data_IF_600079047806
#
_entry.id   IF_600079047806
#
_cell.length_a   1.000
_cell.length_b   1.000
_cell.length_c   1.000
_cell.angle_alpha   90.00
_cell.angle_beta   90.00
_cell.angle_gamma   90.00
#
_symmetry.space_group_name_H-M   'P 1'
#
loop_
_entity.id
_entity.type
_entity.pdbx_description
1 polymer ?
#
# COMPACT_ATOMS: atom_id res chain seq x y z
N UNK A 1 -13.56 -17.83 3.69
CA UNK A 1 -13.34 -18.75 5.32
C UNK A 1 -12.15 -17.89 6.28
N UNK A 2 -12.08 -18.32 7.18
CA UNK A 2 -11.66 -18.17 8.22
C UNK A 2 -9.96 -17.63 7.84
N UNK A 3 -9.11 -19.43 7.29
CA UNK A 3 -8.30 -20.09 6.81
C UNK A 3 -7.51 -19.12 5.32
N UNK A 4 -8.79 -18.68 4.69
CA UNK A 4 -8.00 -17.40 4.08
C UNK A 4 -7.78 -16.11 4.60
N UNK A 5 -8.15 -15.64 5.42
CA UNK A 5 -8.03 -14.14 5.70
C UNK A 5 -6.60 -14.83 6.77
N UNK A 6 -6.58 -15.53 6.95
CA UNK A 6 -4.95 -15.57 8.10
C UNK A 6 -4.01 -15.69 7.12
N UNK A 7 -3.96 -15.85 5.92
CA UNK A 7 -2.90 -15.54 5.01
C UNK A 7 -2.36 -14.60 4.38
N UNK A 8 -3.61 -13.35 4.80
CA UNK A 8 -3.57 -12.39 3.96
C UNK A 8 -2.72 -10.99 4.70
N UNK A 9 -2.53 -11.50 6.21
CA UNK A 9 -1.57 -10.31 6.67
C UNK A 9 -0.29 -9.97 6.09
N UNK A 10 0.65 -10.88 5.92
CA UNK A 10 1.47 -10.51 5.06
C UNK A 10 1.17 -9.13 4.17
N UNK A 11 0.71 -9.85 3.18
CA UNK A 11 -0.17 -8.84 2.21
C UNK A 11 -0.59 -7.36 2.34
N UNK A 12 -1.06 -7.13 3.09
CA UNK A 12 -1.60 -6.01 3.70
C UNK A 12 -0.27 -5.33 4.41
N UNK A 13 0.60 -6.04 4.86
CA UNK A 13 1.80 -5.71 5.53
C UNK A 13 3.04 -4.88 4.34
N UNK A 14 2.49 -5.81 3.33
CA UNK A 14 3.94 -5.10 2.17
C UNK A 14 3.26 -3.95 1.30
N UNK A 15 2.14 -3.80 1.46
CA UNK A 15 1.35 -2.92 0.83
C UNK A 15 1.12 -1.54 1.65
N UNK A 16 1.24 -1.42 3.37
CA UNK A 16 1.78 -0.44 4.11
C UNK A 16 3.20 -0.23 4.11
N UNK A 17 4.07 -1.14 3.61
CA UNK A 17 5.76 -0.52 3.73
C UNK A 17 5.70 0.27 2.34
N UNK A 18 5.25 -0.30 1.61
CA UNK A 18 5.09 0.30 0.39
C UNK A 18 4.49 1.69 0.22
N UNK A 19 3.50 1.96 0.95
CA UNK A 19 2.74 3.25 1.22
C UNK A 19 3.69 3.96 1.71
N UNK A 20 4.51 3.25 3.43
CA UNK A 20 5.31 4.42 4.15
C UNK A 20 6.72 4.60 3.22
N UNK A 21 7.07 3.59 2.48
CA UNK A 21 8.35 4.44 1.59
C UNK A 21 7.85 5.44 0.58
N UNK A 22 6.45 5.55 -0.21
CA UNK A 22 6.27 6.65 -0.99
C UNK A 22 6.19 7.93 0.02
N UNK A 23 5.31 7.56 0.55
CA UNK A 23 5.63 8.94 1.69
C UNK A 23 7.00 9.71 1.89
N UNK A 24 7.82 8.97 2.20
CA UNK A 24 9.38 9.63 2.77
C UNK A 24 9.59 10.38 1.02
N UNK A 25 9.58 9.31 -0.40
CA UNK A 25 9.95 9.67 -1.36
C UNK A 25 9.08 11.05 -1.96
N UNK A 26 7.85 11.62 -1.09
CA UNK A 26 6.98 12.60 -1.63
C UNK A 26 7.13 13.69 -0.83
N UNK A 27 7.90 13.32 0.37
CA UNK A 27 7.34 14.81 1.65
C UNK A 27 8.48 15.65 1.46
N UNK A 28 8.79 15.94 -0.11
CA UNK A 28 9.78 17.13 0.90
C UNK A 28 9.45 18.06 -0.88
N UNK A 29 7.83 17.34 -1.47
CA UNK A 29 7.36 17.74 -2.44
C UNK A 29 5.96 18.41 -2.39
N UNK A 30 5.46 19.77 -2.86
CA UNK A 30 4.26 20.19 -2.82
C UNK A 30 4.09 20.59 -4.87
N UNK A 31 4.39 20.13 -5.65
CA UNK A 31 4.46 20.18 -6.83
C UNK A 31 5.02 19.11 -7.43
N UNK A 32 3.64 18.39 -8.64
CA UNK A 32 4.21 17.23 -9.40
C UNK A 32 5.27 17.28 -9.97
N UNK A 33 5.33 18.68 -10.44
CA UNK A 33 6.70 18.72 -11.81
C UNK A 33 7.70 18.74 -11.15
N UNK A 34 7.79 19.31 -10.05
CA UNK A 34 9.44 19.20 -9.21
C UNK A 34 9.63 17.58 -8.37
N UNK A 35 7.96 17.34 -8.09
CA UNK A 35 8.72 15.69 -8.07
C UNK A 35 9.35 15.11 -9.07
N UNK A 36 8.07 14.71 -10.11
CA UNK A 36 8.68 13.91 -11.64
C UNK A 36 10.03 14.46 -11.57
N UNK A 37 10.68 15.42 -11.67
CA UNK A 37 11.92 15.80 -12.42
C UNK A 37 13.59 15.72 -10.56
N UNK A 38 12.94 15.59 -9.70
CA UNK A 38 13.38 14.98 -8.86
C UNK A 38 14.41 14.09 -8.74
N UNK A 39 15.82 13.66 -8.80
CA UNK A 39 17.04 13.10 -8.62
C UNK A 39 17.24 12.62 -10.45
N UNK A 40 16.91 12.93 -11.27
CA UNK A 40 16.81 12.17 -12.56
C UNK A 40 15.17 11.45 -12.51
N UNK A 41 13.94 12.19 -12.30
CA UNK A 41 13.29 11.04 -12.06
C UNK A 41 13.16 9.87 -10.96
N UNK A 42 14.14 9.78 -10.07
CA UNK A 42 14.36 8.33 -9.33
C UNK A 42 13.23 8.32 -8.11
N UNK A 43 12.65 9.47 -7.86
CA UNK A 43 11.47 9.16 -6.84
C UNK A 43 10.18 8.95 -7.61
N UNK A 44 9.65 9.35 -8.61
CA UNK A 44 8.77 9.18 -9.68
C UNK A 44 8.69 7.54 -9.61
N UNK A 45 10.03 7.06 -10.70
CA UNK A 45 9.92 5.68 -10.94
C UNK A 45 10.13 4.77 -9.37
N UNK A 46 10.76 5.40 -8.83
CA UNK A 46 10.64 4.45 -7.45
C UNK A 46 9.30 4.14 -6.79
N UNK A 47 8.78 5.32 -6.97
CA UNK A 47 7.24 5.04 -6.56
C UNK A 47 6.09 3.96 -7.21
N UNK A 48 6.37 4.55 -8.95
CA UNK A 48 5.52 3.95 -9.63
C UNK A 48 5.72 1.74 -9.30
N UNK A 49 7.08 2.06 -9.26
CA UNK A 49 7.45 0.51 -9.25
C UNK A 49 6.70 0.18 -7.88
N UNK A 50 6.58 0.84 -7.07
CA UNK A 50 6.03 0.72 -5.09
C UNK A 50 4.42 0.66 -5.69
N UNK A 51 3.78 1.18 -6.11
CA UNK A 51 2.18 1.17 -7.05
C UNK A 51 2.31 -0.04 -7.49
N UNK A 52 2.66 -0.23 -8.22
CA UNK A 52 3.17 -2.08 -9.41
C UNK A 52 2.58 -2.46 -7.77
N UNK A 53 3.79 -2.56 -6.88
CA UNK A 53 3.80 -3.76 -5.88
C UNK A 53 2.35 -3.65 -4.92
N UNK A 54 2.05 -2.71 -4.62
CA UNK A 54 0.77 -2.43 -4.01
C UNK A 54 -0.52 -3.17 -4.69
N UNK A 55 -0.55 -3.20 -5.88
CA UNK A 55 -1.07 -3.63 -6.81
C UNK A 55 -1.08 -5.65 -6.50
N UNK A 56 -0.22 -5.67 -7.11
CA UNK A 56 0.42 -7.05 -7.25
C UNK A 56 -0.11 -7.45 -5.53
N UNK A 57 0.28 -7.04 -4.77
CA UNK A 57 -0.15 -7.68 -3.11
C UNK A 57 -1.47 -7.61 -3.10
N UNK A 58 -2.32 -6.40 -3.50
CA UNK A 58 -3.89 -6.57 -2.83
C UNK A 58 -4.89 -7.48 -4.03
N UNK A 59 -3.73 -8.09 -5.28
CA UNK A 59 -4.41 -9.22 -6.05
C UNK A 59 -4.15 -10.56 -4.89
N UNK A 60 -2.95 -10.36 -3.95
CA UNK A 60 -3.04 -11.80 -3.47
C UNK A 60 -4.02 -11.62 -2.11
N UNK A 61 -4.59 -10.67 -1.67
CA UNK A 61 -5.69 -10.26 -0.84
C UNK A 61 -6.66 -11.88 -0.94
N UNK A 62 -7.31 -12.37 -0.12
CA UNK A 62 -8.51 -13.34 -0.36
C UNK A 62 -9.85 -12.81 -0.56
N UNK A 63 -10.61 -13.23 -1.15
CA UNK A 63 -11.92 -12.35 -1.56
C UNK A 63 -12.37 -12.43 -0.23
N UNK A 64 -12.54 -13.73 0.98
CA UNK A 64 -13.22 -13.41 1.95
C UNK A 64 -13.01 -12.04 2.46
N UNK A 65 -11.17 -11.94 2.50
CA UNK A 65 -11.07 -9.98 3.16
C UNK A 65 -11.69 -9.00 2.36
N UNK A 66 -11.61 -8.96 1.25
CA UNK A 66 -11.85 -7.87 0.26
C UNK A 66 -13.28 -7.77 0.43
N UNK A 67 -14.39 -9.13 0.79
CA UNK A 67 -15.62 -9.38 0.80
C UNK A 67 -16.41 -8.50 2.23
N UNK A 68 -15.52 -8.84 3.33
CA UNK A 68 -15.89 -8.22 4.59
C UNK A 68 -15.49 -6.58 4.74
N UNK A 69 -14.21 -5.91 4.19
CA UNK A 69 -13.51 -5.13 4.25
C UNK A 69 -14.04 -4.24 2.62
N UNK A 70 -15.25 -4.68 1.80
CA UNK A 70 -15.73 -3.98 0.95
C UNK A 70 -15.67 -2.42 0.66
N UNK A 71 -15.91 -1.36 1.67
CA UNK A 71 -15.58 -0.38 1.40
C UNK A 71 -13.71 0.41 1.30
N UNK A 72 -13.35 -0.52 0.85
CA UNK A 72 -12.06 -0.31 0.91
C UNK A 72 -11.74 -0.79 -0.84
N UNK A 73 -11.47 0.25 -1.86
CA UNK A 73 -11.54 0.59 -3.08
C UNK A 73 -10.10 -0.60 -4.52
N UNK A 74 -10.57 -1.74 -3.72
CA UNK A 74 -10.02 -2.94 -4.18
C UNK A 74 -9.78 -2.55 -5.81
N UNK A 75 -11.11 -2.45 -6.62
CA UNK A 75 -11.04 -2.68 -7.61
C UNK A 75 -10.14 -1.42 -9.05
N UNK A 76 -10.40 -0.30 -7.50
CA UNK A 76 -9.67 0.81 -8.38
C UNK A 76 -7.42 1.02 -8.30
N UNK A 77 -7.51 0.07 -7.11
CA UNK A 77 -5.82 -0.34 -7.03
C UNK A 77 -5.57 -0.83 -7.81
N UNK A 78 -6.25 -2.11 -8.21
CA UNK A 78 -5.48 -2.79 -9.68
C UNK A 78 -5.94 -2.45 -10.77
N UNK A 79 -7.07 -1.49 -11.26
CA UNK A 79 -6.92 -0.81 -12.76
C UNK A 79 -6.13 0.03 -12.50
N UNK A 80 -5.51 1.06 -11.64
CA UNK A 80 -4.09 1.70 -11.39
C UNK A 80 -2.71 1.11 -11.96
N UNK A 81 -2.83 0.06 -11.17
CA UNK A 81 -1.48 -0.94 -11.55
C UNK A 81 -1.58 -1.82 -12.98
N UNK A 82 -2.77 -2.00 -13.25
CA UNK A 82 -3.06 -2.33 -15.05
C UNK A 82 -2.15 -1.45 -15.89
N UNK A 83 -2.78 -0.19 -15.39
CA UNK A 83 -2.18 1.05 -16.56
C UNK A 83 -0.92 1.36 -16.37
N UNK A 84 -0.65 0.91 -14.97
CA UNK A 84 1.25 1.50 -15.31
C UNK A 84 1.86 0.35 -15.51
N UNK A 85 1.42 -0.63 -15.72
CA UNK A 85 2.46 -2.18 -16.19
C UNK A 85 1.95 -1.94 -17.72
N UNK A 86 1.05 -1.73 -17.85
CA UNK A 86 0.91 -1.54 -19.49
C UNK A 86 1.40 -0.43 -20.83
N UNK A 87 1.46 0.61 -19.87
CA UNK A 87 1.61 2.31 -20.33
C UNK A 87 1.85 2.84 -19.21
N UNK A 88 3.45 2.58 -18.92
CA UNK A 88 4.54 3.40 -18.34
C UNK A 88 4.62 4.57 -19.03
N UNK A 89 5.16 4.76 -20.02
CA UNK A 89 5.36 6.17 -20.97
C UNK A 89 4.04 7.39 -20.75
N UNK A 90 3.10 6.69 -20.84
CA UNK A 90 1.60 7.29 -20.71
C UNK A 90 1.41 7.52 -19.46
N UNK A 91 1.50 6.87 -18.59
CA UNK A 91 1.11 7.58 -17.17
C UNK A 91 1.37 9.07 -16.91
N UNK A 92 0.07 10.09 -16.46
CA UNK A 92 -0.19 11.07 -16.20
C UNK A 92 0.83 11.41 -14.94
N UNK A 93 1.91 12.37 -15.11
CA UNK A 93 2.30 12.80 -13.76
C UNK A 93 1.69 13.30 -12.35
N UNK A 94 0.62 14.02 -13.00
CA UNK A 94 -0.09 14.98 -12.59
C UNK A 94 -1.18 13.81 -11.62
N UNK A 95 -1.65 13.34 -12.20
CA UNK A 95 -3.12 12.07 -11.67
C UNK A 95 -2.33 11.27 -10.35
N UNK A 96 -0.83 10.85 -10.95
CA UNK A 96 0.00 10.08 -10.42
C UNK A 96 0.41 10.86 -8.51
N UNK A 97 1.25 11.86 -9.03
CA UNK A 97 1.21 12.65 -7.52
C UNK A 97 0.39 12.55 -6.32
N UNK A 98 -1.40 13.23 -7.51
CA UNK A 98 -2.52 13.29 -6.42
C UNK A 98 -2.64 11.57 -5.96
N UNK A 99 -2.52 10.67 -6.50
CA UNK A 99 -2.66 9.66 -5.63
C UNK A 99 -1.93 9.53 -4.97
N UNK A 100 -0.50 9.36 -4.92
CA UNK A 100 0.71 9.34 -3.74
C UNK A 100 0.24 10.17 -2.55
N UNK A 101 -0.07 11.42 -2.89
CA UNK A 101 0.18 12.31 -1.73
C UNK A 101 -1.65 12.41 -1.47
N UNK A 102 -2.51 12.30 -1.76
CA UNK A 102 -4.38 12.68 -1.29
C UNK A 102 -4.67 11.14 -1.57
N UNK A 103 -4.39 10.18 -2.42
CA UNK A 103 -5.58 9.03 -2.14
C UNK A 103 -4.71 7.59 -1.50
N UNK A 104 -3.32 7.72 -1.28
CA UNK A 104 -2.71 6.59 -0.23
C UNK A 104 -2.83 6.95 1.37
N UNK A 105 -2.75 7.91 1.30
CA UNK A 105 -3.12 7.85 2.89
C UNK A 105 -4.39 8.18 3.31
N UNK A 106 -5.46 7.87 2.78
CA UNK A 106 -6.97 7.34 3.15
C UNK A 106 -6.68 5.66 2.99
N UNK A 107 -5.83 5.13 2.26
CA UNK A 107 -5.89 3.64 1.66
C UNK A 107 -4.44 3.22 2.96
N UNK A 108 -4.18 3.97 3.45
CA UNK A 108 -2.84 3.37 4.93
C UNK A 108 -4.12 3.21 5.60
N UNK A 109 -4.65 4.57 5.92
CA UNK A 109 -5.75 4.42 7.27
C UNK A 109 -6.29 3.30 7.33
N UNK A 110 -7.16 3.17 6.06
CA UNK A 110 -7.99 2.05 5.68
C UNK A 110 -7.35 0.48 6.25
N UNK A 111 -6.56 0.53 5.61
CA UNK A 111 -5.54 -0.50 6.16
C UNK A 111 -4.88 -0.74 6.93
N UNK A 112 -5.00 -0.06 7.98
CA UNK A 112 -4.57 0.24 9.30
C UNK A 112 -5.37 -0.33 10.13
N UNK A 113 -6.75 -0.22 9.97
CA UNK A 113 -8.07 -0.78 10.73
C UNK A 113 -7.87 -1.89 10.64
N UNK A 114 -7.87 -2.56 9.21
CA UNK A 114 -8.66 -3.81 8.74
C UNK A 114 -7.78 -4.77 9.62
N UNK A 115 -6.11 -4.42 9.36
CA UNK A 115 -4.75 -5.05 10.66
C UNK A 115 -5.77 -5.45 11.48
N UNK A 116 -5.92 -4.16 12.43
CA UNK A 116 -6.60 -4.05 13.50
C UNK A 116 -7.62 -4.75 14.22
N UNK A 117 -8.08 -4.67 13.28
CA UNK A 117 -9.92 -5.40 13.52
C UNK A 117 -9.28 -6.97 13.19
N UNK A 118 -8.62 -7.75 12.46
CA UNK A 118 -8.31 -8.69 12.25
C UNK A 118 -7.35 -9.70 13.52
N UNK A 119 -6.58 -8.56 13.92
CA UNK A 119 -5.95 -9.18 15.16
C UNK A 119 -6.89 -9.11 16.46
N UNK A 120 -7.88 -8.07 16.78
CA UNK A 120 -8.41 -8.28 17.56
C UNK A 120 -9.15 -9.65 17.79
N UNK A 121 -9.79 -9.98 16.37
CA UNK A 121 -11.03 -10.91 16.05
C UNK A 121 -9.84 -12.66 15.99
N UNK A 122 -8.81 -12.63 16.10
CA UNK A 122 -7.53 -13.37 16.04
C UNK A 122 -7.65 -13.72 14.63
N UNK A 123 -8.36 -13.65 13.81
CA UNK A 123 -7.98 -13.89 12.10
C UNK A 123 -6.60 -13.85 11.34
N UNK A 124 -5.62 -12.60 11.95
CA UNK A 124 -4.38 -12.69 12.07
C UNK A 124 -3.28 -13.43 13.29
N UNK A 125 -2.48 -13.86 13.05
CA UNK A 125 -1.20 -14.24 14.36
C UNK A 125 -0.95 -13.12 14.98
N UNK A 126 -0.86 -12.78 16.19
CA UNK A 126 -0.27 -11.85 16.74
C UNK A 126 0.91 -11.99 16.85
N UNK A 127 1.37 -12.96 16.77
CA UNK A 127 3.20 -13.46 16.68
C UNK A 127 3.83 -12.98 15.37
N UNK A 128 3.14 -13.57 14.17
CA UNK A 128 3.23 -13.19 12.85
C UNK A 128 3.80 -11.21 12.88
N UNK A 129 2.75 -11.10 13.05
CA UNK A 129 2.72 -9.46 13.32
C UNK A 129 3.87 -8.28 14.38
N UNK A 130 3.82 -9.58 15.46
CA UNK A 130 4.97 -8.98 16.05
C UNK A 130 6.24 -9.27 15.66
N UNK A 131 6.63 -10.53 14.78
CA UNK A 131 7.70 -10.65 14.47
C UNK A 131 8.56 -9.72 13.06
N UNK A 132 7.37 -9.28 12.63
CA UNK A 132 7.03 -8.01 11.64
C UNK A 132 7.18 -6.82 11.96
N UNK A 133 7.62 -6.50 12.98
CA UNK A 133 8.28 -5.29 13.92
C UNK A 133 9.45 -5.23 13.80
N UNK A 134 10.38 -6.30 14.21
CA UNK A 134 11.84 -6.25 13.93
C UNK A 134 12.33 -6.94 12.26
N UNK A 135 11.16 -6.70 11.68
CA UNK A 135 12.34 -6.60 9.95
C UNK A 135 12.49 -5.78 9.74
N UNK A 136 13.60 -5.76 8.97
CA UNK A 136 14.26 -5.12 7.91
C UNK A 136 13.55 -4.52 6.84
N UNK A 137 12.31 -5.53 6.35
CA UNK A 137 11.43 -4.84 4.93
C UNK A 137 10.75 -4.51 5.73
N UNK A 138 10.18 -4.07 6.70
CA UNK A 138 9.06 -3.91 7.55
C UNK A 138 9.20 -2.60 8.10
N UNK A 139 9.96 -1.86 7.65
CA UNK A 139 10.46 -0.63 8.92
C UNK A 139 10.01 0.71 8.43
N UNK A 140 9.06 0.68 7.56
CA UNK A 140 7.93 1.87 7.14
C UNK A 140 6.80 1.66 7.38
N UNK A 141 6.22 0.73 8.57
CA UNK A 141 4.95 0.68 8.72
C UNK A 141 4.97 1.60 10.27
N UNK A 142 3.91 1.99 10.50
CA UNK A 142 3.33 2.81 11.64
C UNK A 142 2.31 2.37 12.55
N UNK A 143 2.85 1.19 12.94
CA UNK A 143 2.63 0.76 14.40
C UNK A 143 2.06 0.61 15.10
N UNK A 144 1.87 1.87 15.26
CA UNK A 144 1.25 2.67 16.76
C UNK A 144 -0.46 3.11 15.94
N UNK A 145 -0.60 3.53 14.83
CA UNK A 145 -1.82 3.30 14.19
C UNK A 145 -2.56 1.42 14.04
N UNK A 146 -1.71 0.95 14.66
CA UNK A 146 -2.67 -0.30 14.71
C UNK A 146 -2.34 -0.95 16.28
N UNK A 147 -1.53 -0.63 16.80
CA UNK A 147 -1.37 -1.24 17.95
C UNK A 147 -2.37 -0.06 19.02
#
# INVERSE_FOLDING_TARGET
>A
MQSDIKNDLVYLLRILESIGKIQLYIADFEEAIDFFRANDQQNFNASLMLLINIGEQSNRVSNALKGKHSSLAWTQIKGFRNRIAHDYIGIDRFITFDILQNELPILKNQLEQIVQIELSDDNFEKEEYELAKSSEYYTHIDYKNID
#
